data_IF_932917148879
#
_entry.id   IF_932917148879
#
_cell.length_a   1.000
_cell.length_b   1.000
_cell.length_c   1.000
_cell.angle_alpha   90.00
_cell.angle_beta   90.00
_cell.angle_gamma   90.00
#
_symmetry.space_group_name_H-M   'P 1'
#
loop_
_entity.id
_entity.type
_entity.pdbx_description
1 polymer ?
#
# COMPACT_ATOMS: atom_id res chain seq x y z
N UNK A 1 -15.36 0.99 -3.75
CA UNK A 1 -13.94 0.89 -3.72
C UNK A 1 -12.88 -0.01 -3.68
N UNK A 2 -11.99 -0.12 -5.22
CA UNK A 2 -10.96 -1.06 -5.74
C UNK A 2 -10.48 -1.14 -4.51
N UNK A 3 -9.53 -2.65 -4.37
CA UNK A 3 -8.29 -2.76 -3.87
C UNK A 3 -7.07 -1.56 -3.87
N UNK A 4 -6.91 -1.52 -5.10
CA UNK A 4 -6.23 -0.37 -5.85
C UNK A 4 -6.55 1.45 -5.39
N UNK A 5 -7.78 1.86 -5.14
CA UNK A 5 -8.18 2.97 -4.33
C UNK A 5 -7.92 2.62 -2.65
N UNK A 6 -7.93 1.34 -2.44
CA UNK A 6 -7.80 1.60 -0.66
C UNK A 6 -6.32 1.71 -0.57
N UNK A 7 -5.46 1.08 -1.72
CA UNK A 7 -3.80 1.16 -1.40
C UNK A 7 -3.70 2.90 -1.49
N UNK A 8 -4.11 3.81 -2.03
CA UNK A 8 -3.61 4.83 -2.28
C UNK A 8 -4.75 5.79 -1.00
N UNK A 9 -5.41 5.88 -0.83
CA UNK A 9 -6.31 5.71 0.92
C UNK A 9 -5.68 5.80 1.91
N UNK A 10 -5.30 4.55 2.35
CA UNK A 10 -4.19 4.16 3.20
C UNK A 10 -2.87 4.81 2.56
N UNK A 11 -2.44 5.12 1.97
CA UNK A 11 -1.23 5.54 1.81
C UNK A 11 -1.13 7.49 2.01
N UNK A 12 -1.89 7.78 1.86
CA UNK A 12 -2.70 8.75 1.89
C UNK A 12 -3.07 9.17 3.60
N UNK A 13 -3.73 8.57 4.19
CA UNK A 13 -3.91 8.50 5.49
C UNK A 13 -2.98 8.26 6.56
N UNK A 14 -1.86 7.32 6.17
CA UNK A 14 -0.48 7.58 7.26
C UNK A 14 0.69 8.23 6.62
N UNK A 15 0.20 9.10 5.67
CA UNK A 15 1.30 9.98 4.93
C UNK A 15 2.54 9.42 4.30
N UNK A 16 2.44 8.28 4.10
CA UNK A 16 3.26 7.24 3.30
C UNK A 16 3.96 7.36 1.68
N UNK A 17 5.11 7.61 1.71
CA UNK A 17 5.64 7.51 0.20
C UNK A 17 5.82 6.23 -0.55
N UNK A 18 6.58 5.99 -1.64
CA UNK A 18 6.76 4.43 -1.92
C UNK A 18 8.38 4.62 -1.19
N UNK A 19 9.13 5.97 -0.68
CA UNK A 19 10.86 5.49 -0.56
C UNK A 19 10.10 4.83 1.14
N UNK A 20 9.07 5.39 1.82
CA UNK A 20 9.03 4.84 3.05
C UNK A 20 8.67 3.14 2.96
N UNK A 21 7.61 2.76 1.93
CA UNK A 21 7.27 1.80 2.00
C UNK A 21 8.33 0.68 1.04
N UNK A 22 9.31 1.14 0.59
CA UNK A 22 10.23 0.42 0.06
C UNK A 22 11.02 0.37 0.92
N UNK A 23 11.31 0.49 2.16
CA UNK A 23 12.36 0.95 2.89
C UNK A 23 11.68 -0.55 4.21
N UNK A 24 10.49 -0.36 4.20
CA UNK A 24 9.48 -1.33 5.15
C UNK A 24 10.32 -2.77 4.57
N UNK A 25 9.89 -2.97 3.44
CA UNK A 25 9.70 -4.14 2.70
C UNK A 25 10.84 -4.64 2.15
N UNK A 26 11.91 -3.56 1.90
CA UNK A 26 13.52 -4.35 1.70
C UNK A 26 13.23 -4.18 0.03
N UNK A 27 12.39 -2.98 -0.81
CA UNK A 27 12.72 -3.38 -2.25
C UNK A 27 13.16 -1.74 -2.52
N UNK A 28 13.78 -1.45 -4.04
CA UNK A 28 13.57 0.07 -4.60
C UNK A 28 12.35 -0.07 -4.76
N UNK A 29 12.47 1.84 -4.34
CA UNK A 29 11.31 2.61 -4.49
C UNK A 29 10.56 2.15 -5.88
N UNK A 30 11.39 2.26 -7.36
CA UNK A 30 11.31 1.96 -8.77
C UNK A 30 10.20 0.71 -8.79
N UNK A 31 10.55 -0.35 -7.75
CA UNK A 31 9.82 -1.50 -7.25
C UNK A 31 8.69 -1.93 -7.28
N UNK A 32 8.62 -0.53 -6.37
CA UNK A 32 7.11 -0.13 -5.51
C UNK A 32 6.23 0.04 -6.43
N UNK A 33 6.80 1.17 -7.36
CA UNK A 33 5.85 2.03 -8.05
C UNK A 33 5.30 1.07 -9.31
N UNK A 34 6.68 0.23 -10.05
CA UNK A 34 6.11 -0.81 -11.14
C UNK A 34 5.04 -2.03 -10.56
N UNK A 35 4.94 -2.36 -9.36
CA UNK A 35 3.83 -3.67 -8.81
C UNK A 35 3.02 -2.89 -8.14
N UNK A 36 2.92 -1.49 -8.01
CA UNK A 36 1.29 -0.92 -7.44
C UNK A 36 0.46 0.31 -8.83
N UNK A 37 1.11 -0.46 -10.07
CA UNK A 37 0.58 0.06 -11.60
C UNK A 37 -1.28 -0.09 -11.01
N UNK A 38 -1.57 0.52 -11.97
CA UNK A 38 -3.40 0.28 -11.71
C UNK A 38 -3.82 -0.91 -12.45
N UNK A 39 -3.04 -1.15 -13.86
CA UNK A 39 -3.08 -1.99 -14.90
C UNK A 39 -2.26 -3.18 -14.33
N UNK A 40 -1.96 -3.18 -12.90
CA UNK A 40 -1.11 -4.91 -12.79
C UNK A 40 -2.15 -5.03 -11.36
N UNK A 41 -2.17 -6.28 -10.73
CA UNK A 41 -2.84 -6.97 -9.75
C UNK A 41 -2.11 -6.19 -8.59
N UNK A 42 -2.68 -5.72 -7.44
CA UNK A 42 -1.82 -5.74 -6.58
C UNK A 42 -1.16 -6.33 -5.71
N UNK A 43 0.38 -6.06 -5.20
CA UNK A 43 1.20 -7.33 -4.63
C UNK A 43 0.30 -7.80 -3.32
N UNK A 44 0.94 -8.75 -2.89
CA UNK A 44 0.01 -9.64 -1.67
C UNK A 44 0.92 -9.03 -0.17
N UNK A 45 1.55 -8.06 -0.16
CA UNK A 45 2.72 -7.19 0.95
C UNK A 45 1.30 -5.99 0.75
N UNK A 46 0.68 -5.36 -0.33
CA UNK A 46 0.01 -4.60 0.18
C UNK A 46 -1.21 -4.67 0.16
N UNK A 47 -1.19 -5.63 -0.47
CA UNK A 47 -2.90 -6.36 0.30
C UNK A 47 -3.10 -6.43 1.89
N UNK A 48 -1.70 -7.27 2.06
CA UNK A 48 -1.52 -7.00 3.70
C UNK A 48 -1.36 -5.78 4.86
N UNK A 49 -0.56 -5.00 4.12
CA UNK A 49 -0.77 -3.03 4.46
C UNK A 49 -2.25 -2.61 4.88
N UNK A 50 -3.01 -3.04 3.67
CA UNK A 50 -4.63 -2.64 3.57
C UNK A 50 -5.02 -3.31 4.73
N UNK A 51 -4.77 -4.49 4.89
CA UNK A 51 -5.72 -5.54 6.10
C UNK A 51 -5.96 -4.60 7.58
N UNK A 52 -4.04 -4.71 7.61
CA UNK A 52 -3.83 -4.52 9.18
C UNK A 52 -4.77 -2.59 9.00
N UNK A 53 -4.11 -1.64 8.22
CA UNK A 53 -4.79 -0.90 8.45
C UNK A 53 -6.57 -0.33 8.66
N UNK A 54 -7.24 -1.24 7.60
CA UNK A 54 -8.85 -1.57 7.70
C UNK A 54 -8.83 -2.23 9.53
N UNK A 55 -8.25 -2.86 9.83
CA UNK A 55 -8.83 -3.36 11.19
C UNK A 55 -8.28 -2.18 12.28
N UNK A 56 -6.98 -1.55 11.86
CA UNK A 56 -6.84 -0.12 13.19
C UNK A 56 -8.37 0.84 13.31
N UNK A 57 -8.27 0.96 12.21
CA UNK A 57 -9.53 1.98 11.93
C UNK A 57 -10.82 1.44 12.43
N UNK A 58 -11.13 0.28 12.19
CA UNK A 58 -12.34 -0.02 12.84
C UNK A 58 -12.14 -0.28 14.47
N UNK A 59 -10.93 -0.23 14.85
CA UNK A 59 -11.07 -0.23 16.39
C UNK A 59 -10.98 0.99 17.20
N UNK A 60 -11.01 2.18 16.58
CA UNK A 60 -11.33 3.28 16.79
C UNK A 60 -12.78 3.90 16.25
#
# INVERSE_FOLDING_TARGET
MTTHEKYKAMKKALGLTNADIAEIIGISPNSVKNQTQSSKELPTWAKSMIFVWEKLKADE
#
